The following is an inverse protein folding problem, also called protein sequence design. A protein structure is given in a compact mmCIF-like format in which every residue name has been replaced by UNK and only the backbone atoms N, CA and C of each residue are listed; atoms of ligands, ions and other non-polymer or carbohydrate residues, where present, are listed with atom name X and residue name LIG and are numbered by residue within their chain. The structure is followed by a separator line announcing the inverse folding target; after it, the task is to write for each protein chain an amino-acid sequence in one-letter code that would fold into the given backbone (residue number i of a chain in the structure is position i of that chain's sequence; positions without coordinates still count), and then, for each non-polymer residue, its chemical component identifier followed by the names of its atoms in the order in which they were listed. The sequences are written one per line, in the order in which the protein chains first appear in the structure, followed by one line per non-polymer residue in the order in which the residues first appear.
data_IF_581091071163
#
_entry.id   IF_581091071163
#
_cell.length_a   1.000
_cell.length_b   1.000
_cell.length_c   1.000
_cell.angle_alpha   90.00
_cell.angle_beta   90.00
_cell.angle_gamma   90.00
#
_symmetry.space_group_name_H-M   'P 1'
#
loop_
_entity.id
_entity.type
_entity.pdbx_description
1 polymer ?
#
# COMPACT_ATOMS: atom_id res chain seq x y z
N UNK A 1 -20.92 22.84 -43.33
CA UNK A 1 -20.50 23.69 -42.78
C UNK A 1 -21.29 23.41 -40.93
N UNK A 2 -20.67 21.85 -40.64
CA UNK A 2 -21.11 21.69 -39.36
C UNK A 2 -19.98 21.10 -38.06
N UNK A 3 -18.65 21.55 -38.16
CA UNK A 3 -18.17 21.43 -36.83
C UNK A 3 -17.61 22.56 -36.16
N UNK A 4 -18.31 23.58 -36.21
CA UNK A 4 -17.76 24.40 -35.61
C UNK A 4 -19.10 24.62 -34.03
N UNK A 5 -20.08 24.48 -33.74
CA UNK A 5 -20.79 24.49 -32.89
C UNK A 5 -20.24 23.11 -31.51
N UNK A 6 -19.23 21.89 -31.64
CA UNK A 6 -18.44 21.46 -30.95
C UNK A 6 -17.59 21.91 -29.69
N UNK A 7 -16.85 22.72 -30.35
CA UNK A 7 -15.98 23.18 -29.62
C UNK A 7 -15.90 24.03 -28.28
N UNK A 8 -17.23 24.52 -28.02
CA UNK A 8 -17.00 25.27 -26.62
C UNK A 8 -17.78 24.33 -25.70
N UNK A 9 -18.41 23.47 -25.69
CA UNK A 9 -18.65 22.50 -24.58
C UNK A 9 -18.20 21.79 -24.51
N UNK A 10 -16.81 21.12 -25.33
CA UNK A 10 -15.91 20.48 -25.05
C UNK A 10 -14.84 21.07 -24.32
N UNK A 11 -14.58 21.79 -24.15
CA UNK A 11 -13.43 23.13 -23.63
C UNK A 11 -14.11 23.52 -22.32
N UNK A 12 -15.41 23.70 -22.00
CA UNK A 12 -16.44 23.66 -20.72
C UNK A 12 -16.29 22.42 -20.10
N UNK A 13 -16.49 21.53 -20.86
CA UNK A 13 -16.35 19.68 -19.72
C UNK A 13 -15.13 19.88 -19.78
N UNK A 14 -14.06 20.01 -20.34
CA UNK A 14 -12.59 19.84 -19.69
C UNK A 14 -12.20 20.66 -18.49
N UNK A 15 -12.56 21.86 -18.55
CA UNK A 15 -12.31 22.79 -17.80
C UNK A 15 -13.30 22.31 -16.54
N UNK A 16 -14.27 21.39 -16.42
CA UNK A 16 -15.26 21.50 -15.13
C UNK A 16 -14.89 20.13 -14.71
N UNK A 17 -14.38 19.08 -15.68
CA UNK A 17 -13.43 17.97 -15.05
C UNK A 17 -11.97 18.53 -14.33
N UNK A 18 -11.54 19.22 -14.84
CA UNK A 18 -10.44 19.58 -14.35
C UNK A 18 -10.56 20.12 -12.67
N UNK A 19 -11.75 20.95 -13.01
CA UNK A 19 -12.12 21.72 -10.96
C UNK A 19 -12.47 20.90 -10.34
N UNK A 20 -13.24 19.91 -10.68
CA UNK A 20 -13.94 18.54 -9.90
C UNK A 20 -12.46 17.78 -9.35
N UNK A 21 -11.65 17.40 -10.10
CA UNK A 21 -10.77 16.55 -9.62
C UNK A 21 -9.52 17.48 -8.85
N UNK A 22 -9.56 18.76 -9.03
CA UNK A 22 -8.94 19.55 -8.52
C UNK A 22 -9.03 19.58 -6.79
N UNK A 23 -10.84 20.02 -6.76
CA UNK A 23 -11.68 20.08 -5.61
C UNK A 23 -11.51 18.67 -4.49
N UNK A 24 -11.58 18.02 -5.79
CA UNK A 24 -11.38 16.06 -4.49
C UNK A 24 -9.98 16.20 -3.99
N UNK A 25 -9.26 16.32 -4.97
CA UNK A 25 -7.61 16.39 -4.59
C UNK A 25 -7.22 17.56 -3.37
N UNK A 26 -7.88 18.70 -3.44
CA UNK A 26 -7.80 19.51 -2.53
C UNK A 26 -8.72 19.47 -1.12
N UNK A 27 -9.73 18.16 -0.89
CA UNK A 27 -10.54 17.70 -0.37
C UNK A 27 -9.36 16.71 0.75
N UNK A 28 -9.26 15.99 -0.11
CA UNK A 28 -8.28 14.23 0.37
C UNK A 28 -7.19 14.97 0.74
N UNK A 29 -6.16 15.95 0.30
CA UNK A 29 -5.17 16.08 0.80
C UNK A 29 -4.71 17.11 1.98
N UNK A 30 -5.65 18.36 1.90
CA UNK A 30 -6.02 19.30 3.28
C UNK A 30 -7.16 19.77 3.68
N UNK A 31 -7.05 20.07 5.48
CA UNK A 31 -7.68 21.03 6.04
C UNK A 31 -7.11 22.30 5.41
N UNK A 32 -8.43 23.31 4.75
CA UNK A 32 -7.91 24.22 4.36
C UNK A 32 -7.25 25.18 3.82
N UNK A 33 -7.12 25.31 2.52
CA UNK A 33 -6.52 26.45 1.38
C UNK A 33 -5.44 25.58 0.80
N UNK A 34 -5.06 25.59 -0.60
CA UNK A 34 -4.49 25.16 -1.78
C UNK A 34 -3.08 25.71 -0.83
N UNK A 35 -2.96 26.82 -0.92
CA UNK A 35 -1.24 27.28 -0.70
C UNK A 35 -0.22 26.83 0.53
N UNK A 36 -1.74 26.78 1.41
CA UNK A 36 -1.16 26.32 2.67
C UNK A 36 -0.59 24.76 2.46
N UNK A 37 -0.96 23.31 2.11
CA UNK A 37 -0.51 22.44 1.67
C UNK A 37 0.64 22.19 0.74
N UNK A 38 0.51 23.15 -0.36
CA UNK A 38 1.63 23.20 -0.72
C UNK A 38 3.25 23.74 -0.05
N UNK A 39 3.18 24.80 0.32
CA UNK A 39 4.04 24.93 1.49
C UNK A 39 4.34 23.99 2.65
N UNK A 40 2.93 24.03 2.91
CA UNK A 40 3.94 22.47 4.26
C UNK A 40 4.22 21.71 3.50
N UNK A 41 3.47 21.05 2.81
CA UNK A 41 4.47 19.82 2.06
C UNK A 41 6.14 19.95 1.74
N UNK A 42 5.73 20.89 1.24
CA UNK A 42 7.18 21.30 0.24
C UNK A 42 8.34 21.06 1.62
N UNK A 43 7.66 22.43 2.46
CA UNK A 43 9.05 22.35 3.43
C UNK A 43 8.96 21.09 4.50
N UNK A 44 8.21 20.07 4.63
CA UNK A 44 8.25 18.86 5.40
C UNK A 44 8.85 18.14 4.02
N UNK A 45 8.58 18.17 3.12
CA UNK A 45 9.57 17.36 2.24
C UNK A 45 11.37 17.52 2.34
N UNK A 46 11.36 18.68 2.41
CA UNK A 46 12.72 19.38 2.08
C UNK A 46 13.09 19.01 2.89
N UNK A 47 12.89 18.65 4.31
CA UNK A 47 13.81 18.50 5.24
C UNK A 47 13.76 16.91 5.52
N UNK A 48 13.43 15.99 4.44
CA UNK A 48 13.94 14.88 5.39
C UNK A 48 15.27 14.26 4.41
N UNK A 49 15.70 13.70 4.92
CA UNK A 49 17.17 13.54 5.01
C UNK A 49 16.67 12.14 3.93
N UNK A 50 18.30 11.84 3.29
CA UNK A 50 18.39 11.12 2.42
C UNK A 50 19.43 10.55 1.98
N UNK A 51 20.33 9.13 1.94
CA UNK A 51 21.49 9.01 1.60
C UNK A 51 21.79 9.38 -0.16
N UNK A 52 22.93 10.50 -0.41
CA UNK A 52 23.87 10.50 -1.23
C UNK A 52 25.07 10.00 -1.34
N UNK A 53 25.48 9.74 -2.38
CA UNK A 53 27.12 9.83 -2.55
C UNK A 53 27.92 10.91 -3.37
N UNK A 54 27.96 10.76 -2.56
CA UNK A 54 29.67 12.29 -2.92
C UNK A 54 30.51 11.85 -2.31
N UNK A 55 31.70 12.06 -3.19
CA UNK A 55 33.58 11.15 -3.23
C UNK A 55 33.42 9.93 -3.11
N UNK A 56 32.31 9.20 -3.74
CA UNK A 56 32.11 7.76 -3.23
C UNK A 56 31.88 7.46 -1.98
N UNK A 57 31.65 8.49 -0.77
CA UNK A 57 31.12 7.99 0.34
C UNK A 57 29.14 8.34 0.01
N UNK A 58 28.26 7.41 1.09
CA UNK A 58 27.04 8.32 1.54
C UNK A 58 27.05 8.85 2.29
N UNK A 59 26.74 10.01 2.09
CA UNK A 59 26.30 11.03 3.03
C UNK A 59 25.04 11.25 3.14
N UNK A 60 24.34 11.78 4.44
CA UNK A 60 23.26 12.40 4.86
C UNK A 60 23.27 13.70 4.32
N UNK A 61 22.13 13.97 3.85
CA UNK A 61 21.43 15.06 3.19
C UNK A 61 20.18 15.58 2.87
N UNK A 62 19.47 16.75 3.26
CA UNK A 62 18.62 17.02 3.33
C UNK A 62 17.99 17.43 2.00
N UNK A 63 16.68 17.15 1.25
CA UNK A 63 16.39 16.55 0.08
C UNK A 63 16.08 18.26 -1.08
N UNK A 64 16.09 19.38 0.32
CA UNK A 64 15.73 20.68 -0.40
C UNK A 64 17.20 21.28 -0.58
N UNK A 65 18.49 20.32 -0.32
CA UNK A 65 19.99 20.91 -0.46
C UNK A 65 20.25 19.92 -1.78
N UNK A 66 19.37 19.39 -2.08
CA UNK A 66 20.01 18.82 -3.51
C UNK A 66 19.54 19.45 -4.83
N UNK A 67 20.61 19.42 -5.60
CA UNK A 67 20.80 20.46 -6.61
C UNK A 67 21.12 20.11 -7.96
N UNK A 68 21.58 18.64 -8.25
CA UNK A 68 22.59 18.20 -9.24
C UNK A 68 21.30 17.03 -9.57
N UNK A 69 21.30 17.14 -11.22
CA UNK A 69 20.39 16.24 -11.39
C UNK A 69 20.73 14.68 -11.66
N UNK A 70 22.18 14.68 -10.80
CA UNK A 70 22.74 13.08 -10.87
C UNK A 70 22.53 12.61 -9.85
N UNK A 71 22.66 13.64 -8.48
CA UNK A 71 22.09 13.74 -7.14
C UNK A 71 20.95 12.88 -7.45
N UNK A 72 19.82 13.81 -7.83
CA UNK A 72 18.46 13.38 -8.14
C UNK A 72 18.05 12.02 -8.04
N UNK A 73 18.77 11.75 -9.27
CA UNK A 73 18.66 10.21 -10.62
C UNK A 73 18.78 9.44 -9.43
N UNK A 74 20.19 9.51 -8.81
CA UNK A 74 21.11 8.32 -7.93
C UNK A 74 19.78 7.94 -6.61
N UNK A 75 18.82 9.00 -5.91
CA UNK A 75 18.37 8.48 -5.28
C UNK A 75 16.74 8.30 -5.68
N UNK A 76 16.06 9.27 -6.88
CA UNK A 76 15.38 8.31 -7.25
C UNK A 76 15.63 7.03 -7.62
N UNK A 77 16.35 6.27 -8.27
CA UNK A 77 16.51 5.32 -8.41
C UNK A 77 16.49 4.64 -7.56
N UNK A 78 17.40 4.80 -6.39
CA UNK A 78 17.21 3.98 -5.27
C UNK A 78 16.11 3.65 -4.12
N UNK A 79 15.08 4.96 -4.15
CA UNK A 79 13.93 5.06 -3.15
C UNK A 79 12.81 3.95 -3.80
N UNK A 80 13.53 3.91 -5.56
CA UNK A 80 12.31 3.11 -6.26
C UNK A 80 12.77 1.77 -5.96
N UNK A 81 13.70 1.47 -6.05
CA UNK A 81 14.11 0.10 -5.93
C UNK A 81 13.83 -0.39 -4.31
N UNK A 82 14.02 0.39 -3.72
CA UNK A 82 13.63 -0.05 -2.07
C UNK A 82 12.20 -0.37 -2.19
N UNK A 83 11.20 0.43 -2.94
CA UNK A 83 10.00 0.39 -2.74
C UNK A 83 9.32 -0.89 -3.84
N UNK A 84 10.04 -0.93 -4.81
CA UNK A 84 10.10 -2.21 -5.63
C UNK A 84 10.11 -3.58 -5.07
N UNK A 85 11.11 -3.54 -4.13
CA UNK A 85 11.33 -4.53 -3.06
C UNK A 85 10.26 -4.79 -2.14
N UNK A 86 10.14 -3.59 -1.35
CA UNK A 86 9.21 -3.86 -0.46
C UNK A 86 7.63 -4.43 -0.59
N UNK A 87 7.13 -4.28 -1.64
CA UNK A 87 6.06 -4.19 -2.90
C UNK A 87 5.87 -5.98 -2.96
N UNK A 88 7.55 -6.78 -3.54
CA UNK A 88 7.39 -7.39 -3.65
C UNK A 88 7.47 -8.64 -2.34
N UNK A 89 8.05 -7.90 -1.46
CA UNK A 89 8.24 -9.30 -0.25
C UNK A 89 6.40 -8.71 0.77
N UNK A 90 5.62 -7.93 0.27
CA UNK A 90 4.32 -8.10 0.67
C UNK A 90 3.62 -8.90 0.06
N UNK A 91 4.14 -9.03 -1.23
CA UNK A 91 3.19 -10.04 -2.11
C UNK A 91 3.81 -11.54 -1.71
N UNK A 92 5.03 -11.61 -1.85
CA UNK A 92 5.13 -13.02 -1.15
C UNK A 92 5.17 -13.73 0.01
N UNK A 93 5.03 -12.61 1.18
CA UNK A 93 4.27 -12.40 2.43
C UNK A 93 2.11 -13.07 1.89
N UNK A 94 1.80 -12.13 1.05
CA UNK A 94 0.41 -12.41 0.87
C UNK A 94 0.39 -13.65 0.58
N UNK A 95 1.26 -14.32 -0.84
CA UNK A 95 0.91 -15.77 -1.07
C UNK A 95 1.12 -16.34 -0.29
N UNK A 96 2.16 -16.44 0.46
CA UNK A 96 2.79 -17.52 1.53
C UNK A 96 1.30 -17.78 2.74
N UNK A 97 0.40 -16.71 2.86
CA UNK A 97 -0.46 -16.82 3.83
C UNK A 97 -1.83 -17.17 3.19
N UNK A 98 -2.10 -16.70 2.02
CA UNK A 98 -2.80 -17.90 1.18
C UNK A 98 -2.42 -18.97 1.23
N UNK A 99 -1.72 -19.24 0.53
CA UNK A 99 -0.94 -20.95 0.63
C UNK A 99 -1.17 -21.71 1.95
N UNK A 100 -0.81 -21.10 3.04
CA UNK A 100 -1.13 -21.48 4.23
C UNK A 100 -2.27 -21.97 4.62
N UNK A 101 -3.37 -21.08 4.31
CA UNK A 101 -4.75 -20.98 4.11
C UNK A 101 -5.79 -22.27 3.37
N UNK A 102 -4.88 -22.35 2.02
CA UNK A 102 -5.34 -23.32 1.45
C UNK A 102 -4.73 -24.45 1.68
N UNK A 103 -3.87 -24.60 2.39
CA UNK A 103 -3.14 -25.50 3.13
C UNK A 103 -4.33 -26.08 3.82
N UNK A 104 -4.06 -25.51 4.89
CA UNK A 104 -5.26 -25.87 6.17
C UNK A 104 -6.76 -25.84 5.83
N UNK A 105 -7.33 -25.69 5.29
CA UNK A 105 -8.48 -25.58 4.44
C UNK A 105 -8.76 -27.14 3.53
N UNK A 106 -7.75 -27.58 2.63
CA UNK A 106 -7.68 -28.81 2.50
C UNK A 106 -7.22 -29.78 3.31
N UNK A 107 -6.66 -29.86 4.48
CA UNK A 107 -6.50 -30.38 5.12
C UNK A 107 -7.55 -30.94 6.18
N UNK A 108 -8.44 -29.79 6.46
CA UNK A 108 -10.04 -30.18 7.06
C UNK A 108 -10.61 -30.58 6.43
N UNK A 109 -10.96 -30.43 5.10
CA UNK A 109 -11.81 -30.63 4.34
C UNK A 109 -12.22 -32.21 4.37
N UNK A 110 -13.57 -32.57 3.85
CA UNK A 110 -14.55 -33.87 3.89
C UNK A 110 -14.06 -34.79 4.93
N UNK A 111 -13.27 -34.62 6.30
CA UNK A 111 -12.79 -36.18 7.06
C UNK A 111 -14.47 -36.40 8.28
N UNK A 112 -14.14 -37.51 8.56
CA UNK A 112 -14.64 -38.00 9.28
C UNK A 112 -15.18 -37.38 10.61
N UNK A 113 -15.86 -37.70 11.65
CA UNK A 113 -15.81 -36.85 12.56
C UNK A 113 -14.42 -36.87 13.53
N UNK A 114 -14.63 -38.15 13.65
CA UNK A 114 -13.00 -39.47 14.61
C UNK A 114 -11.74 -38.21 14.09
N UNK A 115 -11.66 -38.57 12.54
CA UNK A 115 -10.65 -37.89 11.86
C UNK A 115 -9.70 -36.58 12.24
N UNK A 116 -10.97 -35.57 11.85
CA UNK A 116 -10.81 -34.42 11.97
C UNK A 116 -10.76 -33.96 13.42
N UNK A 117 -11.03 -34.90 14.77
CA UNK A 117 -10.70 -34.16 15.59
C UNK A 117 -9.42 -34.21 16.20
N UNK A 118 -8.67 -35.34 15.71
CA UNK A 118 -7.59 -35.97 16.05
C UNK A 118 -6.49 -34.64 15.04
N UNK A 119 -6.82 -34.27 14.54
CA UNK A 119 -6.02 -32.66 13.28
C UNK A 119 -5.98 -31.60 14.04
N UNK A 120 -4.97 -30.97 14.34
CA UNK A 120 -4.62 -30.30 14.48
C UNK A 120 -4.88 -28.46 13.85
N UNK A 121 -5.67 -27.83 14.28
CA UNK A 121 -6.05 -26.34 13.75
C UNK A 121 -7.65 -26.70 13.42
N UNK A 122 -8.21 -28.10 13.22
CA UNK A 122 -9.76 -28.23 12.32
C UNK A 122 -10.24 -28.92 13.88
N UNK A 123 -11.75 -28.31 13.12
CA UNK A 123 -12.55 -28.70 14.41
C UNK A 123 -14.17 -28.51 13.27
N UNK A 124 -14.96 -29.72 14.26
CA UNK A 124 -16.23 -30.46 13.84
C UNK A 124 -17.37 -29.50 13.91
N UNK A 125 -17.75 -28.68 12.82
CA UNK A 125 -18.73 -27.80 13.20
C UNK A 125 -20.04 -27.88 12.11
N UNK A 126 -21.59 -27.92 12.46
CA UNK A 126 -22.76 -28.18 11.13
C UNK A 126 -22.43 -29.16 10.82
N UNK A 127 -22.09 -30.71 11.09
CA UNK A 127 -21.86 -31.99 10.70
C UNK A 127 -20.90 -32.03 9.68
N UNK A 128 -19.90 -30.65 9.42
CA UNK A 128 -18.43 -31.03 8.50
C UNK A 128 -16.95 -30.65 9.33
N UNK A 129 -16.04 -30.82 8.92
CA UNK A 129 -14.83 -30.84 9.23
C UNK A 129 -14.23 -29.27 9.30
N UNK A 130 -13.97 -28.53 9.64
CA UNK A 130 -13.66 -27.00 9.11
C UNK A 130 -12.05 -27.04 9.98
N UNK A 131 -11.29 -25.41 9.49
CA UNK A 131 -10.77 -24.86 10.04
C UNK A 131 -10.68 -24.23 10.99
N UNK A 132 -10.19 -24.32 12.37
CA UNK A 132 -10.35 -22.90 13.84
C UNK A 132 -10.41 -22.19 13.02
N UNK A 133 -11.22 -20.76 13.73
CA UNK A 133 -10.94 -19.77 13.56
C UNK A 133 -9.94 -19.18 14.28
N UNK A 134 -8.96 -18.55 14.61
CA UNK A 134 -8.40 -17.80 15.51
C UNK A 134 -6.68 -18.90 15.73
N UNK A 135 -6.31 -19.84 15.28
CA UNK A 135 -5.37 -21.21 15.45
C UNK A 135 -4.48 -20.67 14.49
N UNK A 136 -3.24 -19.53 14.88
CA UNK A 136 -1.68 -19.52 14.42
C UNK A 136 -1.47 -20.96 14.49
N UNK A 137 -0.58 -22.33 13.83
CA UNK A 137 0.12 -23.31 14.16
C UNK A 137 1.48 -22.54 14.58
N UNK A 138 1.25 -22.88 15.99
CA UNK A 138 2.80 -23.02 17.23
C UNK A 138 4.43 -23.27 15.78
N UNK A 139 4.49 -22.75 14.72
CA UNK A 139 5.68 -22.54 14.01
C UNK A 139 6.33 -21.55 15.05
N UNK A 140 7.39 -21.74 15.53
CA UNK A 140 8.17 -21.08 16.73
C UNK A 140 8.31 -19.97 15.84
N UNK A 141 8.29 -19.23 16.21
CA UNK A 141 8.76 -17.35 16.49
C UNK A 141 8.68 -17.00 17.50
N UNK A 142 9.49 -17.11 18.06
CA UNK A 142 9.71 -16.20 19.48
C UNK A 142 9.90 -14.51 18.73
N UNK A 143 8.98 -13.68 19.06
CA UNK A 143 9.93 -12.27 19.22
C UNK A 143 7.71 -11.66 19.54
N UNK A 144 7.98 -11.88 20.93
CA UNK A 144 6.69 -10.92 21.38
C UNK A 144 7.86 -9.33 21.40
N UNK A 145 7.02 -8.38 20.48
CA UNK A 145 7.46 -6.94 20.71
C UNK A 145 5.77 -6.06 20.74
N UNK A 146 4.76 -6.41 21.32
CA UNK A 146 3.84 -5.15 21.30
C UNK A 146 2.66 -5.76 20.54
N UNK A 147 1.24 -5.82 20.92
CA UNK A 147 0.55 -5.69 20.81
C UNK A 147 0.41 -4.24 20.06
N UNK A 148 0.83 -3.97 18.76
CA UNK A 148 0.01 -2.61 18.67
C UNK A 148 -1.40 -2.87 17.45
N UNK A 149 -2.46 -2.53 18.16
CA UNK A 149 -3.60 -2.60 17.83
C UNK A 149 -3.64 -2.08 16.18
N UNK A 150 -3.50 -3.17 14.91
CA UNK A 150 -3.49 -2.51 13.65
C UNK A 150 -5.08 -2.42 12.93
N UNK A 151 -5.57 -1.33 13.38
CA UNK A 151 -6.57 -0.95 12.68
C UNK A 151 -6.45 -0.41 11.35
N UNK A 152 -7.28 -2.02 11.00
CA UNK A 152 -6.70 -1.71 9.33
C UNK A 152 -8.29 -0.78 8.87
N UNK A 153 -7.84 0.62 9.02
CA UNK A 153 -8.50 1.40 8.81
C UNK A 153 -8.33 1.35 6.93
N UNK A 154 -9.86 1.30 6.34
CA UNK A 154 -10.37 0.86 5.29
C UNK A 154 -9.49 1.71 3.44
N UNK A 155 -8.51 1.73 4.41
CA UNK A 155 -7.90 3.43 3.43
C UNK A 155 -6.49 2.33 2.41
N UNK A 156 -6.20 1.15 2.66
CA UNK A 156 -5.08 0.73 1.22
C UNK A 156 -5.99 0.24 0.44
N UNK A 157 -7.25 0.01 0.98
CA UNK A 157 -8.18 -1.02 -0.61
C UNK A 157 -8.27 0.27 -1.82
N UNK A 158 -8.94 1.75 -0.94
CA UNK A 158 -8.77 2.69 -2.12
C UNK A 158 -7.74 3.25 -2.88
N UNK A 159 -6.43 2.66 -2.51
CA UNK A 159 -5.44 3.30 -3.37
C UNK A 159 -5.02 2.25 -4.82
N UNK A 160 -5.60 1.08 -4.44
CA UNK A 160 -5.82 0.37 -5.77
C UNK A 160 -6.53 0.44 -6.93
N UNK A 161 -7.46 1.36 -6.55
CA UNK A 161 -8.49 1.80 -7.52
C UNK A 161 -8.11 3.13 -8.13
N UNK A 162 -7.13 4.11 -7.54
CA UNK A 162 -7.01 4.93 -8.47
C UNK A 162 -5.15 5.34 -9.39
N UNK A 163 -4.82 3.83 -9.53
CA UNK A 163 -3.65 3.74 -10.54
C UNK A 163 -4.45 2.58 -11.19
N UNK A 164 -5.10 2.82 -11.99
CA UNK A 164 -5.85 1.90 -13.22
C UNK A 164 -6.86 3.23 -13.89
N UNK A 165 -6.93 4.11 -13.89
CA UNK A 165 -8.08 5.55 -13.93
C UNK A 165 -7.18 6.70 -14.73
#
# INVERSE_FOLDING_TARGET
RAVCHLMPTCLTRKKNQKTKISKHISRQLTAKKKDNFDNKFKTLLGKKTVLVTKKGKKQPVTIDTISSSDEEAEILGRLEGERNKNELEAEKKNAFTTLIDYKKEHRCKDKPMEECKNENCCEFTDGKCKVQEGVKEDGKTTNTTESNSFVINKAPLLLAFFLIG
#
